data_IF_330543707503
#
_entry.id   IF_330543707503
#
_cell.length_a   1.000
_cell.length_b   1.000
_cell.length_c   1.000
_cell.angle_alpha   90.00
_cell.angle_beta   90.00
_cell.angle_gamma   90.00
#
_symmetry.space_group_name_H-M   'P 1'
#
loop_
_entity.id
_entity.type
_entity.pdbx_description
1 polymer ?
#
# COMPACT_ATOMS: atom_id res chain seq x y z
N UNK A 1 -12.29 -0.43 17.16
CA UNK A 1 -11.27 0.03 17.91
C UNK A 1 -10.90 -1.58 18.60
N UNK A 2 -10.29 -2.48 18.34
CA UNK A 2 -9.65 -3.45 18.37
C UNK A 2 -8.28 -3.16 19.48
N UNK A 3 -8.36 -3.87 20.85
CA UNK A 3 -7.08 -3.71 21.41
C UNK A 3 -5.89 -4.27 21.13
N UNK A 4 -6.31 -5.50 20.79
CA UNK A 4 -5.03 -6.09 20.35
C UNK A 4 -4.25 -5.66 19.27
N UNK A 5 -4.84 -5.41 18.31
CA UNK A 5 -4.46 -4.58 17.21
C UNK A 5 -3.90 -3.72 16.86
N UNK A 6 -4.20 -2.71 17.92
CA UNK A 6 -4.11 -1.02 18.57
C UNK A 6 -2.63 -1.40 18.77
N UNK A 7 -2.25 -2.58 19.82
CA UNK A 7 -1.25 -2.87 20.33
C UNK A 7 -0.27 -3.43 19.87
N UNK A 8 -0.63 -4.09 18.76
CA UNK A 8 0.31 -5.00 17.71
C UNK A 8 0.78 -4.23 16.53
N UNK A 9 -0.10 -2.69 16.52
CA UNK A 9 0.40 -2.25 15.31
C UNK A 9 1.23 -0.74 16.44
N UNK A 10 1.17 -0.11 17.38
CA UNK A 10 2.01 -0.10 18.72
C UNK A 10 3.45 -0.33 18.65
N UNK A 11 3.01 -1.47 19.08
CA UNK A 11 4.44 -2.16 18.87
C UNK A 11 5.89 -2.23 17.80
N UNK A 12 4.84 -2.49 16.45
CA UNK A 12 5.97 -2.02 15.42
C UNK A 12 6.09 -0.64 14.86
N UNK A 13 5.38 -0.04 14.97
CA UNK A 13 5.37 1.64 14.57
C UNK A 13 6.46 2.42 15.95
N UNK A 14 6.88 1.30 16.65
CA UNK A 14 8.01 2.50 17.43
C UNK A 14 9.18 3.45 16.81
N UNK A 15 9.64 4.31 17.42
CA UNK A 15 10.73 5.81 16.72
C UNK A 15 10.96 4.93 15.65
N UNK A 16 12.34 4.56 16.46
CA UNK A 16 12.69 3.68 15.33
C UNK A 16 12.68 3.36 13.87
N UNK A 17 11.56 2.29 14.09
CA UNK A 17 10.89 1.59 12.90
C UNK A 17 9.85 2.47 12.26
N UNK A 18 9.51 3.47 12.94
CA UNK A 18 8.72 5.03 12.18
C UNK A 18 9.44 5.64 11.48
N UNK A 19 10.72 6.28 12.03
CA UNK A 19 11.99 6.86 11.22
C UNK A 19 12.19 6.15 9.84
N UNK A 20 12.40 4.69 10.14
CA UNK A 20 12.60 4.12 8.62
C UNK A 20 11.09 4.21 7.74
N UNK A 21 10.44 3.45 8.63
CA UNK A 21 9.67 3.69 7.48
C UNK A 21 9.12 4.57 7.01
N UNK A 22 8.71 6.16 6.97
CA UNK A 22 8.95 7.83 6.59
C UNK A 22 9.77 8.19 5.67
N UNK A 23 10.81 6.93 5.58
CA UNK A 23 11.89 7.52 4.86
C UNK A 23 11.90 6.03 3.24
N UNK A 24 11.57 5.77 3.97
CA UNK A 24 11.43 4.39 2.82
C UNK A 24 10.46 4.36 1.40
N UNK A 25 11.65 4.24 0.68
CA UNK A 25 10.70 3.89 -0.82
C UNK A 25 9.66 3.13 -1.35
N UNK A 26 8.37 3.40 -1.52
CA UNK A 26 7.45 1.95 -1.84
C UNK A 26 7.93 0.70 -3.16
N UNK A 27 8.82 1.22 -3.69
CA UNK A 27 9.80 0.42 -4.65
C UNK A 27 11.45 0.93 -5.06
N UNK A 28 12.10 0.01 -5.81
CA UNK A 28 12.50 0.59 -6.02
C UNK A 28 12.70 1.71 -7.37
N UNK A 29 11.60 0.86 -8.33
CA UNK A 29 11.22 1.59 -9.53
C UNK A 29 9.59 0.85 -9.43
N UNK A 30 8.88 2.13 -10.85
CA UNK A 30 7.65 1.83 -10.48
C UNK A 30 6.90 3.29 -10.02
N UNK A 31 6.41 2.90 -8.98
CA UNK A 31 5.64 3.45 -8.15
C UNK A 31 5.87 3.75 -6.69
N UNK A 32 5.83 5.22 -6.52
CA UNK A 32 6.37 5.50 -4.89
C UNK A 32 7.36 5.49 -4.80
N UNK A 33 8.36 5.16 -6.19
CA UNK A 33 9.75 4.73 -6.00
C UNK A 33 10.98 5.72 -5.34
N UNK A 34 10.65 6.95 -4.38
CA UNK A 34 11.33 8.08 -3.72
C UNK A 34 11.06 7.90 -2.22
N UNK A 35 11.84 8.74 -1.42
CA UNK A 35 11.69 8.89 -0.22
C UNK A 35 10.35 9.29 0.53
N UNK A 36 10.00 8.69 1.12
CA UNK A 36 8.82 8.70 1.67
C UNK A 36 7.73 8.30 1.13
N UNK A 37 7.71 7.12 -0.14
CA UNK A 37 7.42 6.85 -0.50
C UNK A 37 5.99 5.60 -0.15
N UNK A 38 6.71 5.31 1.17
CA UNK A 38 5.97 4.32 1.23
C UNK A 38 4.63 4.72 2.04
N UNK A 39 5.47 5.56 3.14
CA UNK A 39 3.90 6.19 3.83
C UNK A 39 3.17 6.96 2.69
N UNK A 40 3.43 7.52 1.87
CA UNK A 40 2.62 8.09 1.10
C UNK A 40 1.40 6.79 0.56
N UNK A 41 2.09 6.20 -0.22
CA UNK A 41 0.79 5.18 -0.74
C UNK A 41 0.65 4.16 0.48
N UNK A 42 1.07 4.09 1.94
CA UNK A 42 0.08 3.42 2.87
C UNK A 42 -0.87 4.48 3.12
N UNK A 43 -0.84 5.59 3.57
CA UNK A 43 -1.95 6.65 3.73
C UNK A 43 -2.94 6.55 2.59
N UNK A 44 -2.36 6.42 1.69
CA UNK A 44 -3.89 6.22 0.49
C UNK A 44 -4.59 4.93 0.44
N UNK A 45 -3.91 3.75 0.66
CA UNK A 45 -4.59 2.56 1.24
C UNK A 45 -5.30 2.70 2.43
N UNK A 46 -4.91 3.22 3.13
CA UNK A 46 -5.40 3.53 4.74
C UNK A 46 -6.82 4.23 4.05
N UNK A 47 -7.16 5.40 3.55
CA UNK A 47 -8.37 6.70 3.06
C UNK A 47 -9.00 5.49 2.36
N UNK A 48 -9.02 4.89 1.41
CA UNK A 48 -9.76 3.84 0.66
C UNK A 48 -10.10 2.46 1.32
N UNK A 49 -9.76 2.11 2.40
CA UNK A 49 -10.03 0.78 2.80
C UNK A 49 -10.82 1.38 3.92
N UNK A 50 -10.60 2.50 4.79
CA UNK A 50 -11.16 3.32 5.72
C UNK A 50 -13.02 3.45 5.25
N UNK A 51 -13.22 4.42 3.57
CA UNK A 51 -13.93 4.81 3.07
C UNK A 51 -15.27 3.54 2.60
N UNK A 52 -14.12 2.31 2.26
CA UNK A 52 -15.00 1.10 1.83
C UNK A 52 -15.53 0.58 2.81
N UNK A 53 -14.80 0.68 4.17
CA UNK A 53 -15.60 -0.04 5.47
C UNK A 53 -17.01 1.03 5.28
N UNK A 54 -17.41 2.40 4.89
CA UNK A 54 -17.90 3.10 5.27
C UNK A 54 -19.52 2.46 4.38
N UNK A 55 -19.11 1.99 3.20
CA UNK A 55 -19.91 1.01 2.11
C UNK A 55 -20.44 -0.46 2.71
N UNK A 56 -19.24 -0.56 2.77
CA UNK A 56 -19.72 -2.34 3.37
C UNK A 56 -19.50 -2.48 5.11
N UNK A 57 -20.48 -1.98 5.95
CA UNK A 57 -20.30 -2.35 7.23
C UNK A 57 -20.65 -3.87 7.69
N UNK A 58 -20.25 -4.92 6.88
CA UNK A 58 -19.77 -6.15 7.04
C UNK A 58 -18.45 -6.42 7.19
N UNK A 59 -17.18 -5.27 6.86
CA UNK A 59 -15.90 -5.68 6.77
C UNK A 59 -15.54 -5.11 8.49
N UNK A 60 -14.35 -6.12 8.88
CA UNK A 60 -13.79 -5.52 9.71
C UNK A 60 -12.96 -4.34 9.75
N UNK A 61 -12.96 -3.04 9.64
CA UNK A 61 -12.56 -2.22 9.86
C UNK A 61 -11.59 -1.84 10.63
N UNK A 62 -11.24 -2.48 11.98
CA UNK A 62 -10.06 -2.44 12.38
C UNK A 62 -9.14 -3.08 12.24
N UNK A 63 -9.57 -4.60 11.42
CA UNK A 63 -8.51 -5.60 10.64
C UNK A 63 -7.86 -5.16 9.43
N UNK A 64 -8.81 -4.42 8.41
CA UNK A 64 -8.87 -3.94 7.37
C UNK A 64 -7.44 -2.76 7.27
N UNK A 65 -7.71 -2.08 8.39
CA UNK A 65 -7.19 -0.94 8.79
C UNK A 65 -5.34 -0.92 9.16
N UNK A 66 -5.42 -2.31 10.00
CA UNK A 66 -4.35 -2.38 10.56
C UNK A 66 -3.48 -3.74 9.37
N UNK A 67 -4.59 -4.51 8.68
CA UNK A 67 -3.23 -4.42 7.04
C UNK A 67 -3.03 -3.63 6.59
N UNK A 68 -3.85 -3.16 6.18
CA UNK A 68 -3.22 -1.84 4.70
C UNK A 68 -2.12 -1.12 5.98
N UNK A 69 -1.75 -0.54 7.26
CA UNK A 69 -0.92 -0.22 7.60
C UNK A 69 0.32 -1.02 7.86
N UNK A 70 0.31 -2.17 7.45
CA UNK A 70 1.52 -3.55 8.03
C UNK A 70 1.79 -3.70 6.33
N UNK A 71 1.14 -3.99 5.08
CA UNK A 71 1.07 -4.92 4.26
C UNK A 71 2.49 -4.47 3.65
N UNK A 72 2.92 -3.21 3.31
CA UNK A 72 4.58 -3.34 3.17
C UNK A 72 5.65 -2.86 4.27
N UNK A 73 5.20 -2.90 5.02
CA UNK A 73 6.10 -2.65 6.41
C UNK A 73 8.32 -3.09 6.22
N UNK A 74 7.19 -4.20 5.54
CA UNK A 74 8.90 -5.35 5.37
C UNK A 74 9.95 -4.47 4.43
N UNK A 75 9.50 -3.45 3.78
CA UNK A 75 10.18 -2.53 2.64
C UNK A 75 11.24 -2.00 3.28
N UNK A 76 10.94 -1.45 4.56
CA UNK A 76 12.07 -0.81 5.58
C UNK A 76 13.11 -2.04 5.95
N UNK A 77 13.15 -3.38 5.73
CA UNK A 77 14.00 -4.53 5.74
C UNK A 77 14.98 -4.65 4.61
N UNK A 78 13.83 -5.15 3.57
CA UNK A 78 14.10 -5.41 1.93
C UNK A 78 14.75 -4.54 1.33
N UNK A 79 14.61 -2.75 1.72
CA UNK A 79 15.65 -1.77 1.19
C UNK A 79 16.54 -1.47 1.87
N UNK A 80 17.94 -1.09 1.28
CA UNK A 80 18.67 -0.29 1.25
C UNK A 80 18.35 1.01 1.20
N UNK A 81 18.18 2.28 1.52
CA UNK A 81 18.33 3.88 0.73
C UNK A 81 18.64 4.85 1.72
N UNK A 82 20.03 4.93 2.37
CA UNK A 82 20.25 5.87 2.65
C UNK A 82 21.04 6.71 1.40
N UNK A 83 21.59 6.05 0.45
CA UNK A 83 22.81 6.55 -0.43
C UNK A 83 21.95 5.88 -1.89
N UNK A 84 21.82 5.06 -1.73
CA UNK A 84 21.01 4.34 -3.55
C UNK A 84 19.65 3.35 -3.19
N UNK A 85 18.70 3.28 -3.71
CA UNK A 85 17.76 2.48 -3.75
C UNK A 85 18.69 0.47 -4.01
N UNK A 86 18.58 0.18 -2.96
CA UNK A 86 18.88 -1.40 -3.22
C UNK A 86 19.00 -2.35 -2.40
N UNK A 87 18.44 -3.81 -3.11
CA UNK A 87 18.05 -4.70 -1.97
C UNK A 87 19.12 -5.38 -0.97
N UNK A 88 18.28 -5.32 0.54
CA UNK A 88 18.89 -5.79 1.19
C UNK A 88 18.97 -7.60 0.93
N UNK A 89 20.46 -8.21 1.08
CA UNK A 89 20.11 -9.99 1.11
C UNK A 89 19.13 -10.46 1.70
N UNK A 90 18.63 -9.70 2.85
CA UNK A 90 17.16 -10.66 3.36
C UNK A 90 16.10 -10.11 2.57
N UNK A 91 15.93 -8.81 2.12
CA UNK A 91 15.26 -8.54 1.13
C UNK A 91 15.20 -9.62 -0.60
N UNK A 92 16.41 -9.92 -0.74
CA UNK A 92 16.28 -10.27 -2.06
C UNK A 92 16.11 -11.77 -1.74
N UNK A 93 16.45 -12.41 -0.61
CA UNK A 93 15.76 -13.91 -0.34
C UNK A 93 14.59 -13.92 0.28
N UNK A 94 13.93 -13.27 0.65
CA UNK A 94 12.53 -13.54 1.47
C UNK A 94 11.28 -12.55 1.03
N UNK A 95 11.54 -11.59 0.61
CA UNK A 95 11.21 -10.48 0.10
C UNK A 95 10.12 -9.99 0.73
N UNK A 96 9.56 -8.34 0.81
CA UNK A 96 8.92 -7.65 1.88
C UNK A 96 7.96 -8.17 2.35
N UNK A 97 7.04 -8.73 1.69
CA UNK A 97 5.66 -9.35 1.82
C UNK A 97 5.70 -10.68 3.50
N UNK A 98 6.97 -11.42 2.88
CA UNK A 98 7.03 -12.29 3.94
C UNK A 98 7.93 -11.87 5.27
N UNK A 99 8.65 -10.67 5.30
CA UNK A 99 9.00 -10.06 6.50
C UNK A 99 8.22 -9.13 6.92
N UNK A 100 7.13 -8.35 6.55
CA UNK A 100 6.15 -7.94 6.96
C UNK A 100 5.05 -9.36 7.91
N UNK A 101 4.77 -10.57 7.05
CA UNK A 101 4.22 -11.40 7.87
C UNK A 101 5.16 -11.93 9.08
N UNK A 102 6.68 -12.20 8.75
CA UNK A 102 7.40 -12.76 10.11
C UNK A 102 7.12 -11.66 11.00
N UNK A 103 7.57 -10.17 10.79
CA UNK A 103 7.52 -9.38 11.98
C UNK A 103 5.98 -9.05 13.04
N UNK A 104 5.30 -9.61 12.11
CA UNK A 104 3.36 -9.50 12.67
C UNK A 104 3.27 -10.75 13.57
N UNK A 105 4.24 -12.32 13.05
CA UNK A 105 4.08 -13.28 14.32
C UNK A 105 4.74 -12.96 15.12
N UNK A 106 5.90 -12.33 15.09
CA UNK A 106 6.85 -11.89 16.05
C UNK A 106 6.73 -10.97 17.01
N UNK A 107 5.58 -10.04 16.45
CA UNK A 107 5.62 -9.05 17.83
C UNK A 107 3.71 -9.55 17.91
N UNK A 108 2.95 -10.08 17.43
CA UNK A 108 1.86 -10.66 18.09
C UNK A 108 2.16 -12.02 19.66
N UNK A 109 2.99 -12.58 19.29
CA UNK A 109 3.58 -13.41 20.27
C UNK A 109 4.18 -12.40 21.67
N UNK A 110 4.36 -11.52 21.81
CA UNK A 110 5.05 -10.31 22.76
C UNK A 110 3.66 -9.95 23.38
N UNK A 111 2.48 -10.03 22.67
CA UNK A 111 1.34 -10.20 23.17
C UNK A 111 0.17 -10.84 24.02
N UNK A 112 0.10 -10.50 25.36
CA UNK A 112 -1.14 -11.57 26.18
C UNK A 112 -2.54 -12.07 25.43
N UNK A 113 -1.91 -13.16 25.37
CA UNK A 113 -3.59 -13.93 25.08
C UNK A 113 -3.62 -13.08 23.40
N UNK A 114 -2.99 -13.19 23.00
CA UNK A 114 -3.18 -12.18 21.51
C UNK A 114 -4.39 -13.30 20.93
N UNK A 115 -5.07 -13.35 20.08
CA UNK A 115 -6.60 -14.13 19.31
C UNK A 115 -5.52 -14.97 18.12
N UNK A 116 -5.39 -15.84 18.48
CA UNK A 116 -5.03 -16.82 17.26
C UNK A 116 -5.50 -16.63 15.82
N UNK A 117 -6.76 -16.63 15.80
CA UNK A 117 -7.72 -16.20 14.39
C UNK A 117 -7.47 -14.76 13.85
N UNK A 118 -7.68 -13.61 14.60
CA UNK A 118 -7.02 -11.99 14.62
C UNK A 118 -5.88 -12.60 13.85
N UNK A 119 -4.88 -12.82 14.26
CA UNK A 119 -3.59 -13.15 14.35
C UNK A 119 -3.69 -13.57 12.87
N UNK A 120 -3.93 -14.64 12.37
CA UNK A 120 -4.31 -15.91 11.40
C UNK A 120 -5.52 -14.57 9.87
N UNK A 121 -5.68 -14.20 10.65
CA UNK A 121 -6.55 -12.93 9.29
C UNK A 121 -5.89 -11.99 8.87
N UNK A 122 -4.73 -11.36 9.79
CA UNK A 122 -4.17 -10.02 9.77
C UNK A 122 -2.75 -10.53 8.86
N UNK A 123 -2.07 -11.96 9.14
CA UNK A 123 -1.32 -12.47 8.89
C UNK A 123 -1.49 -12.45 6.81
N UNK A 124 -2.67 -13.19 6.73
CA UNK A 124 -3.75 -13.46 5.68
C UNK A 124 -3.53 -12.28 4.97
N UNK A 125 -4.05 -10.97 5.43
CA UNK A 125 -4.23 -9.70 4.51
C UNK A 125 -3.11 -9.52 3.94
N UNK A 126 -2.07 -9.39 4.95
CA UNK A 126 -0.33 -8.95 4.43
C UNK A 126 0.05 -9.58 3.36
N UNK A 127 -0.19 -11.40 3.59
CA UNK A 127 0.49 -12.22 2.67
C UNK A 127 -0.15 -12.09 1.05
N UNK A 128 -1.39 -11.76 1.14
CA UNK A 128 -2.39 -11.51 -0.01
C UNK A 128 -2.58 -9.93 -0.53
N UNK A 129 -1.85 -9.89 -0.37
CA UNK A 129 -2.36 -7.66 -0.81
C UNK A 129 -1.71 -7.41 -2.46
N UNK A 130 -1.13 -8.02 -3.03
CA UNK A 130 -0.78 -8.09 -4.61
C UNK A 130 -1.38 -8.87 -5.24
N UNK A 131 -2.69 -9.86 -4.50
CA UNK A 131 -3.47 -10.31 -5.51
C UNK A 131 -3.39 -12.06 -5.84
N UNK A 132 -2.50 -11.78 -6.82
CA UNK A 132 -1.96 -13.04 -7.97
C UNK A 132 -0.83 -13.17 -7.63
N UNK A 133 -0.54 -14.55 -7.26
CA UNK A 133 0.57 -15.69 -7.53
C UNK A 133 1.67 -14.72 -8.40
N UNK A 134 1.14 -14.65 -9.29
CA UNK A 134 2.06 -13.96 -10.94
C UNK A 134 2.47 -12.27 -10.53
N UNK A 135 1.89 -11.92 -9.60
CA UNK A 135 2.38 -10.19 -8.94
C UNK A 135 3.10 -10.74 -7.52
N UNK A 136 3.48 -12.56 -7.32
CA UNK A 136 4.93 -12.60 -6.51
C UNK A 136 4.29 -12.25 -4.54
N UNK A 137 2.60 -12.46 -4.89
CA UNK A 137 1.58 -12.65 -3.92
C UNK A 137 2.00 -13.74 -3.57
N UNK A 138 2.27 -14.36 -2.31
CA UNK A 138 2.21 -15.83 -1.66
C UNK A 138 1.10 -16.34 -1.86
N UNK A 139 0.14 -15.68 -1.38
CA UNK A 139 -1.12 -16.37 -1.63
C UNK A 139 -2.04 -15.12 -2.02
N UNK A 140 -3.35 -15.86 -2.60
CA UNK A 140 -4.45 -15.11 -3.32
C UNK A 140 -5.21 -14.99 -1.98
N UNK A 141 -5.92 -13.38 -2.09
CA UNK A 141 -7.04 -13.08 -1.06
C UNK A 141 -7.98 -13.65 -1.26
N UNK A 142 -8.56 -14.33 -0.16
CA UNK A 142 -9.65 -15.22 0.18
C UNK A 142 -10.86 -14.33 1.12
N UNK A 143 -10.54 -13.30 1.75
CA UNK A 143 -11.70 -12.77 3.03
C UNK A 143 -11.83 -11.23 1.69
N UNK A 144 -13.52 -10.73 1.99
CA UNK A 144 -13.41 -9.62 1.48
C UNK A 144 -12.88 -8.34 2.22
N UNK A 145 -12.22 -7.94 3.35
CA UNK A 145 -10.99 -7.46 3.82
C UNK A 145 -9.80 -7.37 2.81
N UNK A 146 -9.13 -8.81 2.56
CA UNK A 146 -7.85 -8.59 1.94
C UNK A 146 -8.34 -8.57 0.34
N UNK A 147 -9.03 -8.97 -0.32
CA UNK A 147 -9.93 -8.36 -1.43
C UNK A 147 -9.78 -6.61 -1.52
N UNK A 148 -10.73 -6.20 -0.60
CA UNK A 148 -10.36 -4.93 -0.12
C UNK A 148 -9.10 -4.01 -0.43
N UNK A 149 -7.91 -4.85 0.50
CA UNK A 149 -6.48 -4.31 0.76
C UNK A 149 -6.03 -4.59 -0.80
N UNK A 150 -6.47 -5.84 -1.66
CA UNK A 150 -5.39 -5.82 -2.73
C UNK A 150 -6.12 -4.34 -3.81
N UNK A 151 -7.41 -4.48 -4.23
CA UNK A 151 -7.70 -3.36 -5.23
C UNK A 151 -7.42 -1.72 -4.83
N UNK A 152 -6.99 -1.71 -2.96
CA UNK A 152 -6.73 -0.44 -2.69
C UNK A 152 -5.87 -0.26 -2.87
N UNK A 153 -4.50 -1.05 -2.73
CA UNK A 153 -3.07 -1.00 -3.20
C UNK A 153 -2.36 -0.94 -4.17
N UNK A 154 -3.61 -1.68 -5.46
CA UNK A 154 -3.48 -1.59 -6.89
C UNK A 154 -3.73 -0.40 -7.44
N UNK A 155 -5.17 0.12 -7.01
CA UNK A 155 -5.48 1.55 -7.31
C UNK A 155 -4.07 2.44 -6.75
N UNK A 156 -3.89 2.37 -5.26
CA UNK A 156 -2.65 3.53 -5.59
C UNK A 156 -1.62 3.27 -6.06
N UNK A 157 -1.21 2.06 -6.21
CA UNK A 157 0.12 1.71 -7.00
C UNK A 157 0.00 2.11 -8.65
N UNK A 158 -1.07 2.00 -9.09
CA UNK A 158 -1.47 2.27 -10.72
C UNK A 158 -1.37 3.82 -11.27
N UNK A 159 -2.43 4.50 -9.98
CA UNK A 159 -2.99 5.82 -9.97
C UNK A 159 -1.52 6.40 -9.95
N UNK A 160 -0.38 6.45 -9.47
CA UNK A 160 0.96 7.10 -8.93
C UNK A 160 1.87 6.97 -10.36
N UNK A 161 1.86 5.70 -10.53
CA UNK A 161 2.71 5.45 -11.63
C UNK A 161 2.48 5.41 -13.01
N UNK A 162 1.45 5.82 -13.53
CA UNK A 162 0.86 6.12 -15.03
C UNK A 162 0.35 7.74 -14.93
N UNK A 163 0.54 8.12 -13.40
CA UNK A 163 0.24 9.96 -13.58
C UNK A 163 2.01 10.26 -13.68
N UNK A 164 2.60 9.48 -13.07
CA UNK A 164 4.68 9.88 -13.67
C UNK A 164 4.90 9.85 -14.91
N UNK A 165 4.01 8.34 -15.60
CA UNK A 165 4.59 8.20 -16.86
C UNK A 165 3.95 9.08 -17.92
N UNK A 166 2.79 9.64 -17.63
CA UNK A 166 2.16 10.61 -18.24
C UNK A 166 2.86 12.28 -18.21
N UNK A 167 3.40 12.64 -16.90
CA UNK A 167 4.25 13.64 -16.63
C UNK A 167 5.22 14.00 -17.47
N UNK A 168 6.11 12.28 -17.70
CA UNK A 168 7.36 12.66 -18.38
C UNK A 168 7.62 11.58 -19.87
N UNK A 169 6.31 10.89 -19.76
CA UNK A 169 6.39 10.64 -21.43
C UNK A 169 5.42 11.58 -22.38
N UNK A 170 4.80 12.83 -22.18
CA UNK A 170 4.05 13.22 -23.54
C UNK A 170 4.93 14.50 -23.44
N UNK A 171 5.41 14.55 -24.71
CA UNK A 171 6.60 15.50 -25.55
C UNK A 171 5.48 17.22 -25.18
N UNK A 172 6.43 17.92 -25.63
CA UNK A 172 5.66 19.32 -25.52
C UNK A 172 4.89 19.58 -26.54
N UNK A 173 3.52 19.64 -26.18
CA UNK A 173 2.63 19.30 -27.74
C UNK A 173 1.88 18.51 -27.94
N UNK A 174 2.21 17.34 -27.04
CA UNK A 174 1.70 16.01 -27.44
C UNK A 174 0.70 15.92 -25.76
N UNK A 175 -0.27 15.34 -26.41
CA UNK A 175 -1.57 14.59 -24.98
C UNK A 175 -1.44 13.41 -25.02
N UNK A 176 -0.79 12.53 -25.38
CA UNK A 176 -0.62 10.84 -25.63
C UNK A 176 0.78 10.13 -25.25
N UNK A 177 1.09 9.82 -24.69
CA UNK A 177 2.05 8.85 -24.40
C UNK A 177 2.37 7.99 -25.42
N UNK A 178 3.61 7.64 -25.87
CA UNK A 178 3.77 6.23 -26.79
C UNK A 178 3.17 5.06 -25.42
N UNK A 179 3.24 3.72 -26.35
CA UNK A 179 2.06 2.62 -25.50
C UNK A 179 3.15 2.53 -24.31
N UNK A 180 2.32 2.41 -23.31
CA UNK A 180 3.28 1.43 -21.81
C UNK A 180 2.78 0.28 -21.53
N UNK A 181 4.00 -0.68 -21.89
CA UNK A 181 3.15 -2.05 -21.59
C UNK A 181 2.73 -2.28 -20.48
N UNK A 182 3.25 -1.68 -19.50
CA UNK A 182 2.75 -1.83 -17.90
C UNK A 182 1.01 -1.44 -17.54
N UNK A 183 0.81 -0.64 -18.76
CA UNK A 183 -0.79 -0.07 -18.89
C UNK A 183 -1.08 -0.77 -19.91
N UNK A 184 -0.71 -2.16 -20.75
CA UNK A 184 -1.26 -2.44 -21.79
C UNK A 184 -1.48 -1.43 -22.55
N UNK A 185 -1.78 0.20 -22.51
CA UNK A 185 -2.19 1.20 -23.36
C UNK A 185 -1.62 2.54 -23.36
N UNK A 186 -1.56 2.93 -24.35
CA UNK A 186 -0.90 4.50 -24.63
C UNK A 186 -2.22 5.49 -23.29
N UNK A 187 -1.36 6.53 -22.39
CA UNK A 187 -1.87 7.02 -21.91
C UNK A 187 -2.29 8.86 -21.93
N UNK A 188 -2.87 9.91 -21.38
CA UNK A 188 -3.37 10.49 -21.78
C UNK A 188 -3.85 11.56 -20.95
N UNK A 189 -2.62 12.69 -20.87
CA UNK A 189 -3.04 14.08 -19.82
C UNK A 189 -4.56 14.69 -20.09
N UNK A 190 -5.11 15.01 -18.81
CA UNK A 190 -6.71 15.32 -18.73
C UNK A 190 -6.04 17.00 -18.47
N UNK A 191 -6.84 17.76 -19.64
CA UNK A 191 -6.68 18.67 -20.38
C UNK A 191 -7.99 19.25 -19.79
N UNK A 192 -9.26 19.15 -18.77
CA UNK A 192 -10.49 19.49 -18.73
C UNK A 192 -9.99 20.81 -17.47
N UNK A 193 -10.11 21.74 -18.00
CA UNK A 193 -10.49 23.24 -17.04
C UNK A 193 -11.12 23.27 -16.02
N UNK A 194 -11.37 22.80 -14.96
CA UNK A 194 -12.00 23.17 -14.01
C UNK A 194 -12.43 24.72 -13.81
N UNK A 195 -13.52 24.68 -13.64
CA UNK A 195 -13.81 25.85 -13.60
C UNK A 195 -14.30 25.53 -12.11
N UNK A 196 -13.12 26.50 -11.35
CA UNK A 196 -12.75 26.95 -10.33
C UNK A 196 -13.97 28.06 -10.19
N UNK A 197 -14.91 28.13 -10.18
CA UNK A 197 -16.09 28.85 -8.46
C UNK A 197 -15.83 28.05 -8.15
N UNK A 198 -15.11 29.01 -6.72
CA UNK A 198 -14.75 28.57 -5.31
C UNK A 198 -16.08 27.61 -4.97
N UNK A 199 -15.38 26.30 -4.80
CA UNK A 199 -16.35 25.16 -4.36
C UNK A 199 -16.58 24.78 -3.11
N UNK A 200 -17.79 25.78 -2.98
CA UNK A 200 -18.89 25.17 -2.06
C UNK A 200 -19.02 24.17 -2.27
N UNK A 201 -18.96 22.87 -1.36
CA UNK A 201 -18.88 21.56 -1.60
C UNK A 201 -20.18 21.02 -2.32
N UNK A 202 -20.27 20.53 -3.53
CA UNK A 202 -21.19 19.90 -4.90
C UNK A 202 -20.11 19.72 -5.63
N UNK A 203 -19.87 17.96 -5.06
CA UNK A 203 -19.59 17.16 -6.06
C UNK A 203 -20.60 16.90 -6.90
N UNK A 204 -20.26 16.29 -8.22
CA UNK A 204 -21.32 15.96 -9.04
C UNK A 204 -22.72 14.77 -8.24
N UNK A 205 -22.01 14.48 -7.42
CA UNK A 205 -23.12 14.11 -6.35
C UNK A 205 -23.63 13.76 -5.15
N UNK A 206 -23.89 15.49 -5.29
CA UNK A 206 -24.80 16.19 -3.99
C UNK A 206 -25.97 17.21 -4.38
#
# INVERSE_FOLDING_TARGET
>A
SNNYLKELVSSIFVEENFKKFIKAPAGKSWHHAYISGLIEHTLEIIKICDLMCDFHSELNRDLLVSGAMLHDFGKTIELNFESSFEYTNKGKLIGHIVLSAMLIEEEAKKIKDFPEELKLHLIHLVLSHQGKLEFASPVVPKTTEAIALYQADELSAKVNAYKNTIKQGAKEGENWTKFIHLANTDLTKTNISESREEKSSTTLFD
#
